data_IF_410012942703
#
_entry.id   IF_410012942703
#
_cell.length_a   1.000
_cell.length_b   1.000
_cell.length_c   1.000
_cell.angle_alpha   90.00
_cell.angle_beta   90.00
_cell.angle_gamma   90.00
#
_symmetry.space_group_name_H-M   'P 1'
#
loop_
_entity.id
_entity.type
_entity.pdbx_description
1 polymer ?
#
# COMPACT_ATOMS: atom_id res chain seq x y z
N UNK A 1 -10.00 -62.56 7.08
CA UNK A 1 -8.68 -61.39 8.05
C UNK A 1 -7.62 -61.12 6.61
N UNK A 2 -7.62 -59.82 6.37
CA UNK A 2 -6.35 -59.75 5.44
C UNK A 2 -5.22 -59.43 6.02
N UNK A 3 -4.22 -59.57 5.69
CA UNK A 3 -2.49 -59.23 6.12
C UNK A 3 -2.29 -58.30 5.50
N UNK A 4 -2.00 -57.39 6.04
CA UNK A 4 -1.14 -56.50 5.28
C UNK A 4 0.23 -56.40 5.45
N UNK A 5 0.86 -56.81 4.62
CA UNK A 5 2.82 -57.02 4.62
C UNK A 5 3.25 -55.27 4.41
N UNK A 6 3.50 -55.40 6.36
CA UNK A 6 4.24 -53.99 5.77
C UNK A 6 5.83 -54.07 5.69
N UNK A 7 5.94 -53.48 4.31
CA UNK A 7 7.43 -53.32 4.21
C UNK A 7 8.37 -52.77 5.29
N UNK A 8 9.77 -53.74 5.39
CA UNK A 8 10.17 -53.21 6.27
C UNK A 8 11.05 -51.86 6.46
N UNK A 9 10.25 -50.68 6.79
CA UNK A 9 10.77 -49.43 7.00
C UNK A 9 10.31 -49.12 9.10
N UNK A 10 11.47 -48.88 9.00
CA UNK A 10 11.30 -49.02 10.98
C UNK A 10 11.10 -47.68 10.81
N UNK A 11 9.85 -46.90 11.39
CA UNK A 11 9.32 -45.27 11.18
C UNK A 11 9.63 -45.54 13.30
N UNK A 12 10.76 -44.70 13.27
CA UNK A 12 11.26 -44.02 14.33
C UNK A 12 10.75 -43.11 14.43
N UNK A 13 9.49 -42.66 15.47
CA UNK A 13 9.18 -41.52 16.30
C UNK A 13 7.88 -41.99 16.89
N UNK A 14 7.44 -40.46 17.91
CA UNK A 14 5.68 -40.36 18.00
C UNK A 14 5.29 -40.56 16.86
N UNK A 15 4.51 -41.94 16.46
CA UNK A 15 3.43 -41.96 15.76
C UNK A 15 2.40 -40.83 15.93
N UNK A 16 2.29 -39.99 14.95
CA UNK A 16 0.92 -39.10 14.49
C UNK A 16 0.01 -39.62 13.57
N UNK A 17 -0.97 -39.24 13.53
CA UNK A 17 -2.32 -39.68 13.18
C UNK A 17 -1.99 -40.13 11.94
N UNK A 18 -2.19 -41.26 11.01
CA UNK A 18 -1.73 -41.89 9.77
C UNK A 18 -3.14 -40.87 8.64
N UNK A 19 -2.94 -40.65 7.50
CA UNK A 19 -3.58 -40.41 6.80
C UNK A 19 -3.28 -40.79 5.23
N UNK A 20 -4.10 -41.46 5.11
CA UNK A 20 -4.30 -41.79 3.76
C UNK A 20 -4.82 -41.45 2.78
N UNK A 21 -3.89 -41.47 1.31
CA UNK A 21 -3.67 -40.44 0.33
C UNK A 21 -3.84 -41.83 -0.83
N UNK A 22 -3.78 -41.21 -1.97
CA UNK A 22 -3.82 -41.71 -3.30
C UNK A 22 -2.99 -40.76 -4.74
N UNK A 23 -1.70 -41.67 -5.32
CA UNK A 23 -1.26 -40.13 -5.96
C UNK A 23 -1.15 -41.60 -7.44
N UNK A 24 -1.87 -40.99 -8.64
CA UNK A 24 -1.77 -41.64 -10.07
C UNK A 24 -2.26 -42.89 -9.49
N UNK A 25 -3.34 -43.42 -8.76
CA UNK A 25 -4.24 -44.44 -8.59
C UNK A 25 -3.35 -45.72 -7.58
N UNK A 26 -2.11 -45.39 -6.89
CA UNK A 26 -1.11 -45.66 -5.95
C UNK A 26 -2.38 -45.50 -4.73
N UNK A 27 -2.71 -46.36 -3.92
CA UNK A 27 -2.41 -46.08 -2.43
C UNK A 27 -1.39 -45.86 -1.78
N UNK A 28 -0.82 -44.96 -0.87
CA UNK A 28 0.13 -44.74 -0.51
C UNK A 28 -0.18 -43.57 1.53
N UNK A 29 0.21 -44.01 2.47
CA UNK A 29 -0.10 -44.23 3.37
C UNK A 29 1.04 -42.65 3.83
N UNK A 30 0.73 -41.85 4.38
CA UNK A 30 1.60 -40.75 4.98
C UNK A 30 1.76 -40.39 6.75
N UNK A 31 2.78 -40.05 7.17
CA UNK A 31 2.54 -39.56 8.53
C UNK A 31 1.32 -37.99 8.35
N UNK A 32 0.41 -37.85 9.51
CA UNK A 32 0.64 -36.34 9.63
C UNK A 32 1.82 -35.42 10.41
N UNK A 33 1.96 -34.85 10.09
CA UNK A 33 2.87 -33.93 11.10
C UNK A 33 1.92 -33.33 10.97
N UNK A 34 1.67 -32.44 11.96
CA UNK A 34 1.38 -30.97 12.10
C UNK A 34 2.43 -30.21 11.72
N UNK A 35 2.06 -29.23 11.11
CA UNK A 35 2.61 -27.95 10.56
C UNK A 35 3.44 -27.53 12.00
N UNK A 36 4.99 -27.69 12.52
CA UNK A 36 5.25 -27.16 13.17
C UNK A 36 5.59 -25.69 12.66
N UNK A 37 4.38 -24.38 13.19
CA UNK A 37 4.53 -22.69 13.17
C UNK A 37 5.81 -22.50 12.78
N UNK A 38 7.04 -22.69 12.05
CA UNK A 38 8.07 -22.67 12.52
C UNK A 38 8.20 -20.94 12.63
N UNK A 39 8.33 -19.86 13.59
CA UNK A 39 8.25 -18.59 13.80
C UNK A 39 9.69 -18.19 13.33
N UNK A 40 10.09 -18.81 12.08
CA UNK A 40 11.32 -18.08 11.35
C UNK A 40 11.10 -16.40 11.63
N UNK A 41 12.51 -15.88 11.88
CA UNK A 41 12.93 -14.64 11.84
C UNK A 41 12.18 -13.89 10.43
N UNK A 42 12.42 -14.73 9.25
CA UNK A 42 12.17 -14.39 7.81
C UNK A 42 10.46 -14.42 7.50
N UNK A 43 9.76 -15.03 8.51
CA UNK A 43 8.30 -15.59 8.54
C UNK A 43 7.94 -14.40 8.97
N UNK A 44 8.01 -13.89 10.32
CA UNK A 44 7.79 -12.74 11.00
C UNK A 44 7.83 -11.52 10.42
N UNK A 45 8.94 -11.32 9.75
CA UNK A 45 9.49 -10.40 9.16
C UNK A 45 8.07 -9.65 7.99
N UNK A 46 8.03 -10.53 7.28
CA UNK A 46 7.02 -10.49 6.38
C UNK A 46 5.88 -10.20 6.80
N UNK A 47 5.31 -10.84 7.95
CA UNK A 47 3.80 -10.85 8.33
C UNK A 47 3.91 -9.61 9.07
N UNK A 48 5.00 -9.07 9.54
CA UNK A 48 4.95 -7.27 9.92
C UNK A 48 4.49 -6.60 8.84
N UNK A 49 5.38 -6.71 7.56
CA UNK A 49 5.12 -6.11 6.68
C UNK A 49 3.80 -5.73 6.30
N UNK A 50 3.16 -7.35 5.74
CA UNK A 50 2.34 -7.52 5.70
C UNK A 50 0.61 -6.45 6.41
N UNK A 51 1.37 -6.84 7.78
CA UNK A 51 0.55 -5.88 8.59
C UNK A 51 0.33 -4.62 8.36
N UNK A 52 1.81 -4.08 8.16
CA UNK A 52 1.58 -2.13 8.09
C UNK A 52 0.94 -1.80 6.92
N UNK A 53 1.68 -2.95 5.62
CA UNK A 53 0.98 -2.18 4.50
C UNK A 53 -0.63 -2.60 4.90
N UNK A 54 -0.84 -3.56 4.92
CA UNK A 54 -2.27 -4.33 4.77
C UNK A 54 -3.48 -2.70 6.41
N UNK A 55 -2.65 -2.75 6.86
CA UNK A 55 -3.15 -1.50 7.71
C UNK A 55 -3.56 0.25 7.29
N UNK A 56 -2.31 0.30 6.44
CA UNK A 56 -2.38 1.64 5.66
C UNK A 56 -3.60 1.22 4.25
N UNK A 57 -3.55 0.02 4.10
CA UNK A 57 -4.77 -0.28 2.86
C UNK A 57 -5.95 0.05 3.43
N UNK A 58 -6.36 -0.15 4.78
CA UNK A 58 -7.52 -0.25 5.45
C UNK A 58 -7.93 1.32 5.42
N UNK A 59 -6.89 2.15 5.92
CA UNK A 59 -7.41 3.18 6.41
C UNK A 59 -7.34 4.02 4.40
N UNK A 60 -6.98 3.31 3.96
CA UNK A 60 -7.01 4.33 2.12
C UNK A 60 -8.20 3.43 1.73
N UNK A 61 -8.71 2.69 1.86
CA UNK A 61 -9.70 2.13 1.42
C UNK A 61 -10.91 2.85 0.83
N UNK A 62 -11.82 3.14 1.71
CA UNK A 62 -12.81 4.08 1.37
C UNK A 62 -12.61 5.53 0.72
N UNK A 63 -11.06 5.92 1.01
CA UNK A 63 -11.25 7.43 0.65
C UNK A 63 -10.81 7.57 -0.34
N UNK A 64 -9.66 6.16 -1.08
CA UNK A 64 -8.88 6.50 -2.16
C UNK A 64 -8.89 5.21 -3.09
N UNK A 65 -9.07 3.68 -2.23
CA UNK A 65 -8.75 2.65 -3.23
C UNK A 65 -10.20 2.50 -3.97
N UNK A 66 -11.62 2.62 -3.18
CA UNK A 66 -12.84 2.48 -3.50
C UNK A 66 -13.13 3.47 -4.90
N UNK A 67 -12.94 4.50 -4.31
CA UNK A 67 -13.40 5.68 -5.80
C UNK A 67 -12.31 5.81 -6.46
N UNK A 68 -10.85 5.35 -6.39
CA UNK A 68 -9.95 5.71 -7.75
C UNK A 68 -8.98 4.43 -8.26
N UNK A 69 -9.49 3.30 -7.84
CA UNK A 69 -8.68 2.58 -8.35
C UNK A 69 -9.10 2.25 -9.86
N UNK A 70 -8.20 2.48 -10.94
CA UNK A 70 -8.46 2.09 -11.90
C UNK A 70 -7.33 1.85 -13.22
N UNK A 71 -7.27 0.86 -13.64
CA UNK A 71 -8.55 0.19 -14.32
C UNK A 71 -9.47 -1.09 -13.29
N UNK A 72 -10.56 -0.93 -13.35
CA UNK A 72 -11.48 -1.46 -12.11
C UNK A 72 -10.77 -3.02 -12.52
N UNK A 73 -9.82 -4.02 -11.09
CA UNK A 73 -9.54 -5.15 -11.41
C UNK A 73 -10.45 -6.06 -10.93
N UNK A 74 -10.32 -6.93 -12.45
CA UNK A 74 -10.89 -8.12 -12.87
C UNK A 74 -11.42 -9.73 -11.55
N UNK A 75 -10.15 -9.46 -10.99
CA UNK A 75 -9.78 -10.87 -10.56
C UNK A 75 -9.43 -10.91 -8.63
N UNK A 76 -9.32 -9.46 -8.25
CA UNK A 76 -8.73 -9.05 -7.19
C UNK A 76 -9.47 -7.93 -6.78
N UNK A 77 -10.06 -7.94 -5.07
CA UNK A 77 -10.55 -6.66 -5.00
C UNK A 77 -9.54 -5.43 -5.05
N UNK A 78 -10.05 -4.38 -4.94
CA UNK A 78 -9.23 -2.89 -4.90
C UNK A 78 -8.13 -2.88 -3.44
N UNK A 79 -8.20 -3.54 -2.40
CA UNK A 79 -7.58 -4.03 -1.17
C UNK A 79 -6.43 -4.88 -1.94
N UNK A 80 -6.50 -5.91 -2.67
CA UNK A 80 -5.70 -7.09 -2.78
C UNK A 80 -4.72 -6.75 -3.76
N UNK A 81 -5.55 -5.45 -4.83
CA UNK A 81 -4.52 -4.97 -5.80
C UNK A 81 -3.15 -4.14 -4.86
N UNK A 82 -3.34 -3.21 -3.94
CA UNK A 82 -2.58 -2.32 -3.40
C UNK A 82 -1.66 -3.57 -2.97
N UNK A 83 -2.04 -4.76 -2.17
CA UNK A 83 -1.28 -5.23 -1.61
C UNK A 83 -0.44 -6.31 -2.43
N UNK A 84 -0.83 -6.42 -3.91
CA UNK A 84 -0.08 -7.39 -4.46
C UNK A 84 1.06 -6.28 -5.46
N UNK A 85 1.10 -4.96 -5.67
CA UNK A 85 1.58 -4.03 -6.02
C UNK A 85 2.88 -3.63 -5.31
N UNK A 86 2.85 -3.97 -3.72
CA UNK A 86 4.10 -4.07 -2.64
C UNK A 86 4.69 -5.14 -2.56
N UNK A 87 4.30 -6.37 -3.61
CA UNK A 87 5.14 -7.56 -3.71
C UNK A 87 6.41 -7.18 -3.57
N UNK A 88 7.30 -6.41 -3.75
CA UNK A 88 9.45 -5.96 -3.61
C UNK A 88 9.32 -6.01 -1.81
N UNK A 89 8.55 -4.79 -1.56
CA UNK A 89 8.38 -4.77 0.28
C UNK A 89 8.38 -5.85 1.17
N UNK A 90 7.60 -7.26 0.78
CA UNK A 90 7.54 -8.78 1.07
C UNK A 90 9.03 -9.31 0.96
N UNK A 91 9.59 -9.05 -0.54
CA UNK A 91 10.83 -9.85 -1.22
C UNK A 91 11.91 -9.37 -0.07
N UNK A 92 11.63 -8.05 -0.30
CA UNK A 92 12.86 -7.18 0.51
C UNK A 92 13.55 -7.71 1.83
N UNK A 93 12.10 -8.09 2.38
CA UNK A 93 11.86 -8.22 4.01
C UNK A 93 12.27 -6.79 4.49
N UNK A 94 12.44 -5.56 4.01
CA UNK A 94 12.50 -4.48 4.87
C UNK A 94 11.15 -3.52 4.37
N UNK A 95 10.46 -2.84 6.04
CA UNK A 95 9.35 -1.65 5.41
C UNK A 95 9.99 -0.42 5.29
N UNK A 96 9.41 0.05 3.96
CA UNK A 96 10.61 1.56 3.89
C UNK A 96 8.94 2.37 3.13
N UNK A 97 8.57 3.33 3.65
CA UNK A 97 7.51 3.81 3.77
C UNK A 97 8.03 4.82 1.99
N UNK A 98 8.85 4.94 1.35
CA UNK A 98 9.25 5.93 0.60
C UNK A 98 9.34 5.03 -0.73
N UNK A 99 9.11 2.98 -0.60
CA UNK A 99 8.80 2.47 -1.83
C UNK A 99 7.37 2.10 -1.68
N UNK A 100 6.46 2.19 -0.86
CA UNK A 100 5.37 1.80 -1.36
C UNK A 100 4.12 2.37 -1.87
N UNK A 101 3.61 1.97 -2.97
CA UNK A 101 2.98 1.81 -3.58
C UNK A 101 1.38 1.97 -3.35
N UNK A 102 0.39 2.91 -3.45
CA UNK A 102 -0.77 3.12 -3.24
C UNK A 102 -1.82 2.73 -4.51
N UNK A 103 -1.39 3.47 -5.82
CA UNK A 103 -1.59 2.88 -7.40
C UNK A 103 -0.90 3.05 -8.00
N UNK A 104 -0.87 2.09 -9.25
CA UNK A 104 -0.22 1.66 -9.91
C UNK A 104 -0.67 1.89 -11.68
N UNK A 105 -0.70 2.77 -12.23
CA UNK A 105 -0.69 2.59 -13.63
C UNK A 105 0.03 3.19 -14.98
N UNK A 106 -0.85 3.72 -15.83
CA UNK A 106 0.15 3.99 -17.21
C UNK A 106 0.56 5.49 -16.82
N UNK A 107 -0.71 6.31 -16.15
CA UNK A 107 -0.56 7.68 -16.26
C UNK A 107 0.64 8.24 -16.08
N UNK A 108 1.44 9.47 -16.10
CA UNK A 108 2.48 10.19 -16.09
C UNK A 108 2.17 10.22 -14.58
N UNK A 109 3.61 10.14 -13.63
CA UNK A 109 3.83 10.16 -12.25
C UNK A 109 4.28 11.79 -12.51
N UNK A 110 4.26 12.88 -11.65
CA UNK A 110 4.73 13.82 -11.29
C UNK A 110 5.53 13.36 -9.92
N UNK A 111 6.64 14.06 -9.91
CA UNK A 111 7.55 14.29 -8.44
C UNK A 111 6.84 15.43 -7.94
N UNK A 112 6.81 15.29 -6.60
CA UNK A 112 6.60 16.07 -5.49
C UNK A 112 7.66 17.10 -5.66
N UNK A 113 7.21 18.71 -5.84
CA UNK A 113 7.96 19.60 -5.56
C UNK A 113 8.41 20.23 -4.37
N UNK A 114 7.51 19.82 -3.50
CA UNK A 114 7.99 20.46 -2.09
C UNK A 114 6.69 20.45 -1.14
N UNK A 115 7.40 19.50 -0.10
CA UNK A 115 6.26 19.26 1.42
C UNK A 115 6.51 19.69 2.05
N UNK A 116 6.10 21.27 2.39
CA UNK A 116 6.01 21.41 3.86
C UNK A 116 4.76 21.49 4.80
N UNK A 117 5.12 21.45 6.34
CA UNK A 117 3.98 21.45 7.15
C UNK A 117 4.19 22.40 8.32
N UNK A 118 3.70 23.42 8.50
CA UNK A 118 3.61 24.49 9.88
C UNK A 118 2.92 24.19 10.94
N UNK A 119 3.50 23.77 11.96
CA UNK A 119 3.24 23.25 13.02
C UNK A 119 2.16 24.29 14.45
N UNK A 120 2.49 25.54 13.55
CA UNK A 120 2.10 26.54 14.40
C UNK A 120 0.30 26.61 13.73
N UNK A 121 0.25 26.58 12.39
CA UNK A 121 -0.94 26.93 11.81
C UNK A 121 -1.83 25.62 11.47
N UNK A 122 -1.52 24.49 11.70
CA UNK A 122 -1.34 23.08 11.49
C UNK A 122 -1.77 22.50 10.08
N UNK A 123 -1.58 23.29 9.16
CA UNK A 123 -1.64 22.92 7.67
C UNK A 123 -0.78 22.40 6.82
N UNK A 124 -0.15 21.82 6.10
CA UNK A 124 0.60 21.28 4.98
C UNK A 124 0.90 21.90 3.88
N UNK A 125 1.58 22.26 3.08
CA UNK A 125 1.60 22.92 2.00
C UNK A 125 2.48 21.89 0.86
N UNK A 126 1.62 21.78 -0.18
CA UNK A 126 2.28 19.95 -0.95
C UNK A 126 1.85 20.69 -2.03
N UNK A 127 3.22 20.87 -3.15
CA UNK A 127 3.48 21.39 -4.58
C UNK A 127 3.49 20.36 -5.08
N UNK A 128 3.42 20.05 -6.21
CA UNK A 128 4.44 19.57 -7.56
C UNK A 128 4.55 19.75 -8.63
N UNK A 129 5.14 19.26 -9.56
CA UNK A 129 5.36 19.73 -11.01
C UNK A 129 4.33 19.49 -12.24
N UNK A 130 3.84 20.25 -12.38
CA UNK A 130 3.44 20.43 -13.83
C UNK A 130 4.01 19.66 -15.18
N UNK A 131 3.63 18.10 -15.16
CA UNK A 131 4.21 17.60 -16.39
C UNK A 131 3.57 17.72 -17.15
N UNK A 132 4.43 17.46 -18.55
CA UNK A 132 3.82 17.81 -20.02
C UNK A 132 3.18 16.35 -20.49
N UNK A 133 2.70 16.58 -21.51
CA UNK A 133 1.56 15.20 -22.01
C UNK A 133 2.00 13.88 -22.25
N UNK A 134 1.07 12.93 -21.36
CA UNK A 134 -0.34 12.67 -22.04
C UNK A 134 -0.91 13.25 -20.69
N UNK A 135 -0.59 13.78 -19.73
CA UNK A 135 -1.36 14.56 -18.66
C UNK A 135 -2.16 15.64 -18.99
N UNK A 136 -3.44 15.32 -18.33
CA UNK A 136 -4.57 16.19 -19.23
C UNK A 136 -4.63 16.68 -17.71
N UNK A 137 -5.23 18.18 -18.30
CA UNK A 137 -5.16 19.38 -17.42
C UNK A 137 -6.45 19.05 -15.98
N UNK A 138 -7.43 18.53 -16.78
CA UNK A 138 -8.87 17.90 -16.22
C UNK A 138 -8.67 16.77 -15.38
N UNK A 139 -7.02 15.61 -15.46
CA UNK A 139 -6.71 14.76 -14.19
C UNK A 139 -6.61 15.29 -12.62
N UNK A 140 -7.23 14.03 -12.10
CA UNK A 140 -7.91 14.47 -10.59
C UNK A 140 -6.43 14.18 -10.11
N UNK A 141 -5.43 14.98 -8.84
CA UNK A 141 -4.59 15.10 -8.16
C UNK A 141 -5.36 14.84 -6.52
N UNK A 142 -4.76 13.36 -6.47
CA UNK A 142 -4.97 12.94 -4.87
C UNK A 142 -3.80 12.77 -4.16
N UNK A 143 -3.87 13.60 -3.06
CA UNK A 143 -2.67 13.58 -1.74
C UNK A 143 -2.90 12.66 -0.95
N UNK A 144 -2.29 12.12 -0.34
CA UNK A 144 -2.84 11.31 1.11
C UNK A 144 -1.48 11.76 1.86
N UNK A 145 -1.48 12.18 2.66
CA UNK A 145 -0.50 12.58 4.19
C UNK A 145 -0.69 11.27 5.24
N UNK A 146 0.16 10.82 5.61
CA UNK A 146 0.36 9.61 6.35
C UNK A 146 1.58 10.03 7.37
N UNK A 147 0.74 10.33 8.96
CA UNK A 147 1.37 10.55 10.04
C UNK A 147 1.46 9.43 10.83
N UNK A 148 3.16 9.20 11.07
CA UNK A 148 3.33 7.95 11.66
C UNK A 148 3.02 8.11 13.55
N UNK A 149 3.08 9.39 13.40
CA UNK A 149 3.02 9.75 15.28
C UNK A 149 1.39 9.60 16.07
N UNK A 150 0.34 9.47 15.22
CA UNK A 150 -0.90 9.51 15.48
C UNK A 150 -1.77 8.11 14.57
N UNK A 151 -0.67 7.72 13.62
CA UNK A 151 -1.60 6.89 12.76
C UNK A 151 -2.72 6.90 12.20
N UNK A 152 -2.82 8.10 11.73
CA UNK A 152 -3.55 8.70 10.66
C UNK A 152 -3.48 9.17 9.26
N UNK A 153 -4.83 8.89 8.72
CA UNK A 153 -4.33 9.58 7.05
C UNK A 153 -5.09 10.71 6.71
N UNK A 154 -4.83 11.57 5.84
CA UNK A 154 -5.30 13.18 5.65
C UNK A 154 -5.56 12.70 3.94
N UNK A 155 -6.49 12.86 3.23
CA UNK A 155 -6.72 12.62 2.02
C UNK A 155 -7.39 13.88 1.32
N UNK A 156 -6.32 14.48 0.34
CA UNK A 156 -7.08 15.87 -0.28
C UNK A 156 -6.83 15.30 -1.60
N UNK A 157 -7.78 15.94 -2.33
CA UNK A 157 -8.41 16.36 -4.12
C UNK A 157 -8.03 17.36 -4.66
N UNK A 158 -7.08 17.56 -5.26
CA UNK A 158 -7.02 18.85 -6.53
C UNK A 158 -7.78 18.09 -8.05
N UNK A 159 -7.58 19.44 -8.65
CA UNK A 159 -7.29 18.98 -10.10
C UNK A 159 -5.85 19.14 -10.12
N UNK A 160 -5.16 18.66 -11.23
CA UNK A 160 -3.78 18.18 -11.25
C UNK A 160 -2.81 19.73 -11.62
N UNK A 161 -3.88 20.44 -12.02
CA UNK A 161 -3.70 21.75 -12.95
C UNK A 161 -3.62 22.64 -12.06
N UNK A 162 -4.14 22.74 -10.35
CA UNK A 162 -3.99 23.42 -9.70
C UNK A 162 -2.16 23.54 -8.67
N UNK A 163 -1.51 22.63 -9.05
CA UNK A 163 -0.16 22.69 -8.82
C UNK A 163 0.22 22.57 -7.17
N UNK A 164 -0.85 22.55 -6.38
CA UNK A 164 -0.57 22.48 -5.03
C UNK A 164 -1.97 22.69 -4.39
N UNK A 165 -2.16 22.27 -2.78
CA UNK A 165 -2.81 21.94 -1.83
C UNK A 165 -2.58 22.04 -0.96
N UNK A 166 -3.26 23.16 0.16
CA UNK A 166 -3.00 23.32 1.88
C UNK A 166 -4.01 22.84 2.43
N UNK A 167 -3.80 21.71 3.03
CA UNK A 167 -5.06 20.69 3.94
C UNK A 167 -4.47 20.83 5.03
N UNK A 168 -5.54 21.36 6.21
CA UNK A 168 -5.43 21.29 7.22
C UNK A 168 -5.44 19.92 8.34
N UNK A 169 -4.23 19.47 8.42
CA UNK A 169 -3.63 18.22 9.20
C UNK A 169 -4.08 18.12 10.92
N UNK A 170 -3.46 19.53 11.29
CA UNK A 170 -3.97 19.64 12.55
C UNK A 170 -2.97 19.97 13.29
N UNK A 171 -2.30 20.41 14.53
CA UNK A 171 -0.96 21.77 14.91
C UNK A 171 0.02 20.39 15.88
N UNK A 172 0.73 20.84 15.91
CA UNK A 172 1.79 20.28 17.02
C UNK A 172 2.18 18.52 16.48
N UNK A 173 2.22 17.80 14.82
CA UNK A 173 2.65 16.92 15.13
C UNK A 173 4.13 17.41 14.46
N UNK A 174 4.76 15.99 14.67
CA UNK A 174 6.14 15.96 14.07
C UNK A 174 6.33 15.92 12.30
N UNK A 175 6.44 16.92 11.81
CA UNK A 175 7.04 16.53 10.30
C UNK A 175 7.81 15.96 9.87
N UNK A 176 8.51 15.19 10.72
CA UNK A 176 9.71 14.33 9.92
C UNK A 176 9.19 12.98 9.81
N UNK A 177 7.99 12.80 10.88
CA UNK A 177 6.97 11.13 10.79
C UNK A 177 5.49 11.85 9.33
N UNK A 178 5.80 12.64 9.13
CA UNK A 178 4.76 12.59 8.09
C UNK A 178 5.57 12.20 6.64
N UNK A 179 4.31 11.51 5.87
CA UNK A 179 4.70 10.71 4.35
C UNK A 179 3.55 11.49 3.54
N UNK A 180 3.77 12.30 2.41
CA UNK A 180 3.21 12.50 1.41
C UNK A 180 3.42 11.48 -0.02
N UNK A 181 2.16 10.95 -0.26
CA UNK A 181 1.73 10.07 -1.27
C UNK A 181 1.28 11.52 -2.63
N UNK A 182 1.55 10.98 -3.36
CA UNK A 182 1.11 11.88 -4.85
C UNK A 182 0.32 11.22 -5.78
N UNK A 183 -0.37 10.86 -6.24
CA UNK A 183 -1.15 10.14 -7.12
C UNK A 183 -2.37 11.08 -8.33
N UNK A 184 -2.12 10.68 -10.05
CA UNK A 184 -3.05 11.22 -10.77
C UNK A 184 -4.14 10.06 -11.26
N UNK A 185 -5.12 10.73 -11.41
CA UNK A 185 -6.62 9.58 -11.54
C UNK A 185 -7.14 10.24 -12.85
N UNK A 186 -7.22 9.59 -13.95
CA UNK A 186 -7.97 9.86 -15.11
C UNK A 186 -9.50 8.98 -15.10
N UNK A 187 -10.53 9.98 -14.53
CA UNK A 187 -11.60 9.13 -14.63
C UNK A 187 -11.94 8.68 -15.89
N UNK A 188 -12.96 7.68 -16.06
CA UNK A 188 -13.20 7.31 -17.20
C UNK A 188 -14.17 7.95 -17.69
N UNK A 189 -14.36 8.57 -19.34
CA UNK A 189 -15.40 9.64 -19.51
C UNK A 189 -16.52 8.82 -20.37
N UNK A 190 -16.11 7.49 -20.25
CA UNK A 190 -17.68 7.05 -21.23
C UNK A 190 -17.73 5.49 -21.40
N UNK A 191 -18.55 5.19 -22.03
CA UNK A 191 -18.78 3.53 -22.16
C UNK A 191 -17.49 3.36 -22.89
N UNK A 192 -16.91 2.26 -22.46
CA UNK A 192 -15.51 1.80 -23.18
C UNK A 192 -14.13 3.10 -22.55
N UNK A 193 -13.91 3.21 -21.85
CA UNK A 193 -12.74 4.29 -21.15
C UNK A 193 -12.62 3.34 -19.78
N UNK A 194 -11.78 2.92 -19.19
CA UNK A 194 -11.52 2.08 -18.00
C UNK A 194 -11.39 3.11 -17.53
N UNK A 195 -10.47 4.34 -17.46
CA UNK A 195 -9.83 5.36 -16.43
C UNK A 195 -8.45 4.72 -16.36
N UNK A 196 -7.51 5.81 -16.11
CA UNK A 196 -6.05 5.25 -15.42
C UNK A 196 -5.50 6.12 -14.02
N UNK A 197 -4.49 5.48 -14.03
CA UNK A 197 -4.06 5.60 -12.75
C UNK A 197 -2.76 6.09 -13.28
N UNK A 198 -2.03 6.79 -12.07
CA UNK A 198 -0.40 6.97 -11.93
C UNK A 198 -0.11 6.12 -10.82
N UNK A 199 1.72 6.02 -11.39
CA UNK A 199 2.55 5.11 -10.23
C UNK A 199 2.06 6.37 -8.96
N UNK A 200 2.46 6.09 -7.71
CA UNK A 200 2.69 6.52 -6.21
C UNK A 200 3.84 7.23 -6.92
N UNK A 201 4.08 8.38 -6.42
CA UNK A 201 5.21 9.59 -6.07
C UNK A 201 5.13 9.87 -4.62
N UNK A 202 6.45 9.99 -3.94
CA UNK A 202 6.72 9.98 -2.55
C UNK A 202 7.58 11.62 -2.24
N UNK A 203 7.10 12.00 -0.91
CA UNK A 203 7.99 12.71 -0.32
C UNK A 203 7.94 12.91 1.07
N UNK A 204 9.09 13.26 2.06
CA UNK A 204 9.02 13.51 3.66
C UNK A 204 8.61 15.34 3.62
N UNK A 205 8.20 15.34 4.16
CA UNK A 205 7.62 16.94 4.71
C UNK A 205 8.75 17.21 5.68
N UNK A 206 8.97 18.71 5.19
CA UNK A 206 9.85 19.28 6.08
C UNK A 206 8.77 20.67 7.13
N UNK A 207 9.59 20.52 8.23
CA UNK A 207 8.96 21.79 8.86
C UNK A 207 8.81 23.24 8.48
N UNK A 208 8.04 23.69 8.08
CA UNK A 208 8.23 25.42 7.50
C UNK A 208 7.61 26.30 8.67
N UNK A 209 8.62 27.19 8.98
CA UNK A 209 7.93 27.99 10.06
C UNK A 209 7.64 29.20 8.83
N UNK A 210 5.80 29.19 8.37
CA UNK A 210 5.84 30.76 7.43
C UNK A 210 5.68 31.60 8.35
N UNK A 211 6.54 33.02 8.28
CA UNK A 211 6.26 33.83 9.07
C UNK A 211 4.69 34.28 8.82
N UNK A 212 3.94 34.67 9.54
CA UNK A 212 2.51 35.11 9.78
C UNK A 212 2.48 36.18 8.56
N UNK A 213 1.93 36.93 8.03
CA UNK A 213 2.19 37.77 6.70
C UNK A 213 1.41 38.92 8.02
N UNK A 214 2.20 39.85 7.78
CA UNK A 214 1.95 41.02 8.92
C UNK A 214 0.40 41.78 8.53
N UNK A 215 -0.08 41.32 9.70
CA UNK A 215 -1.55 41.86 9.41
C UNK A 215 -1.77 43.41 8.73
N UNK A 216 -2.31 43.78 7.75
CA UNK A 216 -1.93 44.99 7.55
C UNK A 216 -2.84 46.12 8.12
N UNK A 217 -1.89 46.98 8.47
CA UNK A 217 -2.93 47.89 9.61
C UNK A 217 -3.96 48.79 8.96
#
# INVERSE_FOLDING_TARGET
>A
MSSINWLNASLRGRLGEVVGSSWRGKPYTKMYVPPTDPKTTGQTDVRGIFAHVGHLAHLLYKPVLEPYTYPVPHKHTKYNQMMMINKELYDDKVYDQSKVQILKGSLLSEPVESAGYDTDSGEADIVWYKGDDPARYDDTAIIVIYSEETDTVNVSIAKRQTQGVYPAIGKGLDAAKMHVYLMFVRQPQGAGDTGETSTTSYSTVEAVTRATPAKPA
#
